data_IF_714104099152
#
_entry.id   IF_714104099152
#
_cell.length_a   1.000
_cell.length_b   1.000
_cell.length_c   1.000
_cell.angle_alpha   90.00
_cell.angle_beta   90.00
_cell.angle_gamma   90.00
#
_symmetry.space_group_name_H-M   'P 1'
#
loop_
_entity.id
_entity.type
_entity.pdbx_description
1 polymer ?
#
# COMPACT_ATOMS: atom_id res chain seq x y z
N UNK A 1 16.91 10.54 -2.28
CA UNK A 1 16.59 11.77 -2.22
C UNK A 1 15.78 12.12 -2.81
N UNK A 2 15.53 12.63 -4.05
CA UNK A 2 14.65 12.49 -4.99
C UNK A 2 13.84 11.46 -5.04
N UNK A 3 13.88 10.20 -5.06
CA UNK A 3 13.39 9.14 -5.35
C UNK A 3 12.31 8.70 -3.80
N UNK A 4 12.85 8.88 -2.83
CA UNK A 4 12.11 8.89 -1.48
C UNK A 4 10.72 10.08 -1.10
N UNK A 5 10.71 11.17 -1.83
CA UNK A 5 10.26 11.70 -1.96
C UNK A 5 8.97 11.79 -2.78
N UNK A 6 9.15 10.95 -4.03
CA UNK A 6 7.97 10.12 -5.37
C UNK A 6 7.40 9.16 -4.20
N UNK A 7 8.12 8.52 -3.51
CA UNK A 7 7.62 7.03 -2.84
C UNK A 7 6.69 7.09 -1.91
N UNK A 8 6.92 8.12 -1.40
CA UNK A 8 5.95 8.46 0.12
C UNK A 8 4.82 9.50 -0.24
N UNK A 9 4.82 9.90 -1.58
CA UNK A 9 3.72 11.09 -2.03
C UNK A 9 2.67 9.96 -2.60
N UNK A 10 3.09 8.89 -3.15
CA UNK A 10 2.31 7.36 -3.40
C UNK A 10 1.52 6.87 -2.29
N UNK A 11 2.30 7.70 -0.92
CA UNK A 11 1.50 6.24 -0.13
C UNK A 11 0.92 7.64 0.84
N UNK A 12 0.29 8.41 1.08
CA UNK A 12 -0.50 9.42 1.63
C UNK A 12 -1.82 8.07 1.31
N UNK A 13 -1.95 8.04 2.11
CA UNK A 13 -3.17 6.61 2.78
C UNK A 13 -4.67 6.91 2.67
N UNK A 14 -4.76 7.95 1.19
CA UNK A 14 -6.47 7.49 0.75
C UNK A 14 -6.09 7.38 -0.63
N UNK A 15 -6.89 6.11 -0.70
CA UNK A 15 -7.06 5.04 -2.09
C UNK A 15 -7.76 6.00 -3.41
N UNK A 16 -7.45 6.43 -4.15
CA UNK A 16 -8.01 7.36 -5.86
C UNK A 16 -9.29 6.45 -5.73
N UNK A 17 -10.72 6.95 -5.49
CA UNK A 17 -11.75 5.92 -5.99
C UNK A 17 -12.22 6.44 -7.38
N UNK A 18 -12.09 5.54 -8.09
CA UNK A 18 -12.55 5.71 -9.54
C UNK A 18 -13.88 6.62 -9.62
N UNK A 19 -14.80 6.33 -9.07
CA UNK A 19 -16.15 7.15 -9.48
C UNK A 19 -15.87 8.08 -8.28
N UNK A 20 -15.20 8.27 -7.80
CA UNK A 20 -15.48 9.35 -6.95
C UNK A 20 -14.96 11.02 -7.72
N UNK A 21 -15.95 12.16 -7.52
CA UNK A 21 -15.57 13.23 -8.33
C UNK A 21 -14.59 14.30 -7.33
N UNK A 22 -13.72 14.98 -7.63
CA UNK A 22 -12.87 15.44 -7.03
C UNK A 22 -12.70 16.94 -7.28
N UNK A 23 -12.77 18.01 -6.81
CA UNK A 23 -12.46 19.05 -6.56
C UNK A 23 -10.77 19.85 -7.22
N UNK A 24 -10.79 21.29 -8.07
CA UNK A 24 -9.17 21.29 -8.16
C UNK A 24 -8.22 20.89 -7.11
N UNK A 25 -9.15 21.39 -5.81
CA UNK A 25 -7.60 21.43 -4.96
C UNK A 25 -7.27 20.25 -4.28
N UNK A 26 -8.34 19.32 -4.13
CA UNK A 26 -7.85 17.88 -4.15
C UNK A 26 -7.14 16.91 -5.17
N UNK A 27 -7.68 17.07 -6.06
CA UNK A 27 -7.03 16.60 -7.42
C UNK A 27 -5.12 17.28 -7.32
N UNK A 28 -5.82 18.66 -7.14
CA UNK A 28 -4.19 19.51 -7.14
C UNK A 28 -3.31 18.68 -5.98
N UNK A 29 -3.76 18.64 -4.47
CA UNK A 29 -3.01 18.02 -3.87
C UNK A 29 -2.92 16.22 -3.76
N UNK A 30 -3.34 15.27 -4.39
CA UNK A 30 -3.04 14.33 -4.87
C UNK A 30 -2.26 13.72 -6.20
N UNK A 31 -2.03 15.23 -6.75
CA UNK A 31 -1.04 14.99 -7.53
C UNK A 31 0.15 15.56 -7.22
N UNK A 32 0.33 16.23 -6.23
CA UNK A 32 0.99 17.48 -5.63
C UNK A 32 1.61 18.15 -6.59
N UNK A 33 0.52 18.92 -7.66
CA UNK A 33 0.77 19.90 -8.56
C UNK A 33 0.23 21.11 -7.96
N UNK A 34 1.01 22.49 -8.15
CA UNK A 34 0.36 23.51 -7.93
C UNK A 34 -0.94 23.99 -8.51
N UNK A 35 -1.97 24.65 -8.03
CA UNK A 35 -3.52 25.42 -8.69
C UNK A 35 -2.87 25.58 -10.31
N UNK A 36 -1.85 26.60 -10.33
CA UNK A 36 -1.43 26.67 -11.67
C UNK A 36 -1.28 26.10 -12.72
N UNK A 37 -0.44 25.04 -12.44
CA UNK A 37 -0.09 23.75 -13.23
C UNK A 37 -1.38 23.17 -13.35
N UNK A 38 -2.12 22.66 -12.50
CA UNK A 38 -3.72 22.20 -12.23
C UNK A 38 -4.54 22.83 -13.76
N UNK A 39 -4.74 24.05 -13.55
CA UNK A 39 -5.38 24.73 -14.43
C UNK A 39 -4.70 24.98 -15.57
N UNK A 40 -3.62 24.56 -16.15
CA UNK A 40 -2.64 24.43 -17.01
C UNK A 40 -2.98 22.96 -17.94
N UNK A 41 -2.92 21.88 -17.35
CA UNK A 41 -3.25 20.80 -17.60
C UNK A 41 -5.02 21.04 -18.34
N UNK A 42 -5.71 21.30 -17.32
CA UNK A 42 -6.89 21.76 -17.89
C UNK A 42 -7.13 22.22 -19.30
N UNK A 43 -6.23 23.27 -19.28
CA UNK A 43 -6.08 24.52 -20.87
C UNK A 43 -6.04 23.39 -21.41
N UNK A 44 -4.66 23.03 -21.41
CA UNK A 44 -4.24 21.96 -22.59
C UNK A 44 -4.80 20.46 -22.75
N UNK A 45 -5.82 20.33 -21.96
CA UNK A 45 -6.46 19.49 -22.45
C UNK A 45 -6.10 17.75 -22.22
N UNK A 46 -4.82 17.91 -21.25
CA UNK A 46 -4.63 16.74 -20.63
C UNK A 46 -5.51 16.05 -19.22
N UNK A 47 -5.78 16.90 -18.70
CA UNK A 47 -6.91 16.10 -17.79
C UNK A 47 -8.31 16.54 -17.92
N UNK A 48 -9.14 15.65 -18.84
CA UNK A 48 -10.52 16.07 -18.50
C UNK A 48 -11.57 16.33 -17.58
N UNK A 49 -12.48 17.48 -17.48
CA UNK A 49 -13.10 18.37 -16.57
C UNK A 49 -14.66 18.74 -16.81
N UNK A 50 -15.18 18.14 -16.00
CA UNK A 50 -16.11 19.07 -15.82
C UNK A 50 -16.48 20.72 -15.38
N UNK A 51 -16.69 21.15 -15.98
CA UNK A 51 -17.26 22.91 -15.12
C UNK A 51 -18.27 22.89 -14.89
N UNK A 52 -18.91 23.32 -13.55
CA UNK A 52 -20.00 23.20 -12.91
C UNK A 52 -20.09 24.56 -12.60
N UNK A 53 -20.62 25.87 -12.86
CA UNK A 53 -20.68 27.06 -12.60
C UNK A 53 -19.59 27.50 -12.78
N UNK A 54 -18.67 28.17 -11.45
CA UNK A 54 -17.30 28.42 -11.71
C UNK A 54 -16.40 27.45 -10.86
N UNK A 55 -16.48 26.09 -11.06
CA UNK A 55 -15.62 25.23 -10.16
C UNK A 55 -15.44 23.76 -11.18
N UNK A 56 -14.22 23.76 -10.84
CA UNK A 56 -13.92 21.99 -11.66
C UNK A 56 -14.03 21.14 -11.23
N UNK A 57 -14.74 19.96 -12.13
CA UNK A 57 -14.62 18.31 -11.49
C UNK A 57 -14.21 17.44 -12.14
N UNK A 58 -13.25 16.82 -11.51
CA UNK A 58 -12.29 15.71 -11.91
C UNK A 58 -12.76 14.36 -11.66
N UNK A 59 -12.74 13.78 -12.59
CA UNK A 59 -13.60 12.12 -11.84
C UNK A 59 -11.87 11.46 -11.53
N UNK A 60 -12.21 10.30 -10.85
CA UNK A 60 -11.03 9.60 -10.15
C UNK A 60 -10.51 8.79 -11.44
N UNK A 61 -11.16 8.52 -11.98
CA UNK A 61 -10.41 7.60 -13.13
C UNK A 61 -9.54 8.38 -14.04
N UNK A 62 -9.78 9.93 -13.92
CA UNK A 62 -8.88 10.57 -14.84
C UNK A 62 -7.57 10.86 -14.66
N UNK A 63 -7.40 10.89 -12.89
CA UNK A 63 -6.37 11.52 -12.33
C UNK A 63 -5.52 10.18 -11.87
N UNK A 64 -6.18 9.34 -12.53
CA UNK A 64 -5.54 7.73 -12.06
C UNK A 64 -4.91 7.38 -13.60
N UNK A 65 -5.44 7.67 -14.58
CA UNK A 65 -4.69 7.59 -15.89
C UNK A 65 -4.00 8.97 -15.94
N UNK A 66 -4.07 9.66 -15.35
CA UNK A 66 -2.86 10.83 -15.95
C UNK A 66 -1.84 10.50 -15.01
N UNK A 67 -2.16 9.58 -13.48
CA UNK A 67 -0.55 9.23 -13.13
C UNK A 67 -0.05 8.41 -13.95
N UNK A 68 -0.52 7.03 -14.42
CA UNK A 68 -0.49 5.96 -15.42
C UNK A 68 0.36 6.32 -16.49
N UNK A 69 -0.59 7.81 -17.28
CA UNK A 69 0.78 7.93 -18.36
C UNK A 69 1.98 8.58 -18.01
N UNK A 70 2.08 9.54 -17.00
CA UNK A 70 3.55 10.01 -16.30
C UNK A 70 4.36 9.15 -15.78
N UNK A 71 3.66 7.90 -15.26
CA UNK A 71 4.88 6.79 -15.03
C UNK A 71 5.16 6.03 -15.60
N UNK A 72 6.59 5.27 -16.31
CA UNK A 72 6.98 4.46 -16.91
C UNK A 72 6.40 2.77 -16.75
N UNK A 73 5.68 2.35 -16.98
CA UNK A 73 5.05 0.96 -17.35
C UNK A 73 5.89 -0.18 -16.45
N UNK A 74 7.29 -0.04 -17.19
CA UNK A 74 8.10 -0.80 -16.61
C UNK A 74 8.88 -0.47 -15.62
N UNK A 75 8.85 0.22 -14.61
CA UNK A 75 9.31 0.63 -13.19
C UNK A 75 8.14 0.52 -12.28
N UNK A 76 7.56 -0.16 -12.57
CA UNK A 76 5.91 0.11 -11.81
C UNK A 76 5.76 -1.60 -12.19
N UNK A 77 5.97 -2.48 -13.17
CA UNK A 77 5.95 -3.64 -13.44
C UNK A 77 7.08 -4.39 -12.02
N UNK A 78 8.44 -3.78 -12.61
CA UNK A 78 9.39 -4.31 -11.39
C UNK A 78 9.43 -4.36 -9.94
N UNK A 79 8.28 -2.85 -9.58
CA UNK A 79 8.16 -2.58 -8.00
C UNK A 79 7.39 -3.60 -7.58
N UNK A 80 5.96 -3.55 -8.48
CA UNK A 80 4.90 -4.27 -7.70
C UNK A 80 5.26 -5.69 -8.05
N UNK A 81 6.15 -5.82 -8.96
CA UNK A 81 6.58 -7.61 -8.85
C UNK A 81 7.42 -7.85 -7.80
N UNK A 82 8.25 -7.13 -6.88
CA UNK A 82 9.09 -6.92 -6.22
C UNK A 82 8.36 -7.18 -4.69
N UNK A 83 7.34 -6.08 -4.61
CA UNK A 83 6.11 -6.12 -3.81
C UNK A 83 5.70 -7.16 -3.29
N UNK A 84 5.38 -7.66 -4.82
CA UNK A 84 4.29 -9.31 -4.80
C UNK A 84 5.34 -10.06 -4.43
N UNK A 85 6.23 -10.12 -5.00
CA UNK A 85 7.55 -11.13 -4.57
C UNK A 85 7.91 -11.39 -3.18
N UNK A 86 7.71 -10.21 -2.02
CA UNK A 86 7.34 -10.12 -0.97
C UNK A 86 6.35 -11.14 -0.46
N UNK A 87 5.20 -10.91 -0.54
CA UNK A 87 4.02 -11.39 -0.67
C UNK A 87 3.94 -12.61 -0.40
N UNK A 88 4.94 -13.61 -1.83
CA UNK A 88 4.64 -14.67 -2.18
C UNK A 88 5.78 -15.30 -0.87
N UNK A 89 6.48 -14.50 -0.64
CA UNK A 89 7.21 -15.21 0.04
C UNK A 89 7.15 -14.91 1.73
N UNK A 90 6.72 -14.14 2.03
CA UNK A 90 5.98 -14.32 3.60
C UNK A 90 4.63 -14.80 3.85
N UNK A 91 3.78 -15.92 2.56
CA UNK A 91 2.86 -16.62 2.72
C UNK A 91 3.78 -17.79 2.63
N UNK A 92 4.55 -18.26 1.98
CA UNK A 92 5.65 -19.20 2.16
C UNK A 92 6.39 -19.55 3.96
N UNK A 93 6.58 -18.47 3.95
CA UNK A 93 7.23 -18.16 5.43
C UNK A 93 6.09 -18.61 6.26
N UNK A 94 4.85 -17.58 6.28
CA UNK A 94 3.93 -18.49 7.38
C UNK A 94 3.00 -19.62 6.91
N UNK A 95 3.20 -20.44 5.98
CA UNK A 95 2.62 -21.65 5.86
C UNK A 95 3.81 -22.45 5.94
N UNK A 96 4.86 -22.23 6.03
CA UNK A 96 5.93 -23.13 6.69
C UNK A 96 5.97 -23.17 8.48
N UNK A 97 5.37 -21.58 8.93
CA UNK A 97 5.56 -21.81 10.37
C UNK A 97 4.18 -22.27 11.04
N UNK A 98 2.85 -22.18 9.85
CA UNK A 98 1.61 -23.19 10.39
C UNK A 98 1.87 -24.71 10.17
N UNK A 99 2.78 -24.93 9.16
CA UNK A 99 2.91 -26.56 9.12
C UNK A 99 4.02 -27.42 10.25
N UNK A 100 4.79 -26.26 10.53
CA UNK A 100 5.50 -26.55 11.91
C UNK A 100 5.02 -26.49 12.89
N UNK A 101 4.00 -25.55 12.97
CA UNK A 101 2.84 -25.71 14.16
C UNK A 101 2.05 -26.41 14.28
N UNK A 102 1.60 -26.59 13.08
CA UNK A 102 0.38 -28.49 12.99
C UNK A 102 0.91 -29.23 13.80
N UNK A 103 2.48 -29.69 13.71
CA UNK A 103 2.67 -30.81 14.05
C UNK A 103 2.71 -30.92 15.65
N UNK A 104 1.95 -29.87 16.33
CA UNK A 104 2.22 -30.12 17.76
C UNK A 104 1.08 -29.11 17.92
N UNK A 105 -0.05 -30.31 18.40
CA UNK A 105 -1.50 -29.98 19.10
C UNK A 105 -0.96 -29.19 20.56
N UNK A 106 -1.49 -27.66 20.47
CA UNK A 106 -1.56 -26.83 21.62
C UNK A 106 -1.78 -27.69 22.91
N UNK A 107 -2.38 -28.78 23.02
CA UNK A 107 -1.93 -29.34 24.42
C UNK A 107 -0.87 -30.11 24.88
N UNK A 108 -0.20 -30.99 23.57
CA UNK A 108 1.25 -31.06 23.47
C UNK A 108 2.71 -30.09 24.36
N UNK A 109 2.57 -28.98 23.42
CA UNK A 109 3.23 -27.89 23.68
C UNK A 109 2.95 -27.22 25.13
N UNK A 110 1.77 -27.55 25.67
CA UNK A 110 1.18 -27.07 27.17
C UNK A 110 2.01 -28.63 27.99
N UNK A 111 1.53 -29.23 27.61
CA UNK A 111 2.37 -30.55 28.35
C UNK A 111 3.95 -30.61 28.47
N UNK A 112 4.07 -30.32 27.70
CA UNK A 112 6.11 -30.39 27.45
C UNK A 112 6.58 -29.07 28.16
N UNK A 113 6.01 -27.98 27.98
CA UNK A 113 6.16 -26.29 28.82
C UNK A 113 6.27 -26.81 30.45
N UNK A 114 5.11 -27.71 30.82
CA UNK A 114 4.84 -27.47 31.97
C UNK A 114 5.70 -28.91 32.83
N UNK A 115 6.40 -29.73 31.71
CA UNK A 115 7.07 -31.00 32.26
C UNK A 115 8.46 -30.21 32.77
N UNK A 116 8.96 -29.25 31.97
CA UNK A 116 9.90 -28.50 31.65
C UNK A 116 10.48 -27.90 33.24
N UNK A 117 9.16 -26.96 33.55
CA UNK A 117 9.37 -26.38 34.55
C UNK A 117 9.11 -27.04 35.85
N UNK A 118 8.80 -27.91 36.12
CA UNK A 118 8.56 -28.90 36.64
C UNK A 118 10.23 -29.48 37.19
N UNK A 119 10.63 -29.90 36.18
CA UNK A 119 12.26 -30.52 36.23
C UNK A 119 12.92 -29.14 37.02
N UNK A 120 12.75 -27.94 36.08
CA UNK A 120 13.63 -27.02 36.56
C UNK A 120 13.44 -26.67 38.13
N UNK A 121 12.23 -26.80 38.73
CA UNK A 121 11.31 -25.96 39.77
C UNK A 121 12.09 -27.56 40.38
N UNK A 122 12.39 -28.28 40.58
CA UNK A 122 12.92 -29.65 41.28
C UNK A 122 14.46 -29.42 41.25
N UNK A 123 15.13 -29.22 40.48
CA UNK A 123 16.49 -28.89 40.36
C UNK A 123 16.75 -27.70 40.90
N UNK A 124 16.38 -26.79 40.99
CA UNK A 124 16.37 -25.84 41.26
C UNK A 124 15.88 -24.99 42.33
N UNK A 125 14.43 -25.01 42.73
CA UNK A 125 13.63 -25.00 43.60
C UNK A 125 14.26 -25.52 45.05
N UNK A 126 14.55 -24.84 45.97
CA UNK A 126 14.76 -24.74 47.56
C UNK A 126 13.71 -24.89 47.95
#
# INVERSE_FOLDING_TARGET
MREDLVMKMLFSNEEIKERKIYTLEESANILNLSRSTMLKLIKLGELPVAKIGKQYRILGIFLLRYILSKTKPKKIAEEVRDELSWQSRLDEVVSAIVERTSKYSSKEIEEDIRSALKEVREKYGR
#
